data_IF_866494012576
#
_entry.id   IF_866494012576
#
_cell.length_a   1.000
_cell.length_b   1.000
_cell.length_c   1.000
_cell.angle_alpha   90.00
_cell.angle_beta   90.00
_cell.angle_gamma   90.00
#
_symmetry.space_group_name_H-M   'P 1'
#
loop_
_entity.id
_entity.type
_entity.pdbx_description
1 polymer ?
#
# COMPACT_ATOMS: atom_id res chain seq x y z
N UNK A 1 -38.87 -6.14 6.61
CA UNK A 1 -37.63 -6.08 5.78
C UNK A 1 -37.90 -4.62 5.06
N UNK A 2 -38.65 -4.02 4.19
CA UNK A 2 -39.00 -2.81 3.79
C UNK A 2 -38.01 -1.61 4.78
N UNK A 3 -38.82 -1.80 6.13
CA UNK A 3 -38.73 -0.67 7.23
C UNK A 3 -36.93 -0.77 7.40
N UNK A 4 -36.33 -1.91 7.47
CA UNK A 4 -34.88 -2.00 7.63
C UNK A 4 -34.31 -1.48 6.63
N UNK A 5 -34.40 -1.98 5.27
CA UNK A 5 -33.41 -1.25 4.07
C UNK A 5 -33.87 0.08 3.78
N UNK A 6 -35.20 0.83 4.42
CA UNK A 6 -35.25 2.19 4.13
C UNK A 6 -34.15 2.81 5.21
N UNK A 7 -34.23 2.39 6.18
CA UNK A 7 -33.27 3.10 7.35
C UNK A 7 -31.42 2.47 6.99
N UNK A 8 -31.13 1.63 6.95
CA UNK A 8 -30.06 1.09 6.39
C UNK A 8 -29.33 1.15 5.10
N UNK A 9 -30.47 1.14 3.88
CA UNK A 9 -29.72 1.06 2.47
C UNK A 9 -28.95 1.99 2.03
N UNK A 10 -29.16 3.12 2.86
CA UNK A 10 -28.28 4.70 2.02
C UNK A 10 -27.11 4.31 2.28
N UNK A 11 -26.96 4.05 4.18
CA UNK A 11 -25.50 3.87 4.88
C UNK A 11 -24.84 2.75 4.39
N UNK A 12 -25.18 1.39 3.76
CA UNK A 12 -24.83 0.87 3.06
C UNK A 12 -24.32 0.69 1.19
N UNK A 13 -25.11 1.84 0.79
CA UNK A 13 -24.53 2.60 -0.85
C UNK A 13 -23.59 3.13 -0.62
N UNK A 14 -23.47 4.00 0.42
CA UNK A 14 -22.56 5.06 1.15
C UNK A 14 -21.02 4.34 0.90
N UNK A 15 -21.14 3.54 1.89
CA UNK A 15 -19.96 2.56 2.50
C UNK A 15 -19.55 1.66 1.17
N UNK A 16 -20.03 1.13 0.23
CA UNK A 16 -19.89 0.57 -0.88
C UNK A 16 -18.85 1.67 -2.06
N UNK A 17 -19.90 2.69 -1.91
CA UNK A 17 -19.42 3.72 -3.28
C UNK A 17 -18.02 4.18 -3.05
N UNK A 18 -17.78 4.34 -1.56
CA UNK A 18 -16.58 5.04 -0.54
C UNK A 18 -15.48 4.24 -0.89
N UNK A 19 -15.86 3.24 -0.84
CA UNK A 19 -15.12 1.99 -0.85
C UNK A 19 -14.47 1.84 -2.34
N UNK A 20 -15.50 1.68 -3.31
CA UNK A 20 -15.08 1.56 -4.56
C UNK A 20 -14.24 2.78 -5.13
N UNK A 21 -14.66 4.09 -4.76
CA UNK A 21 -13.97 4.55 -5.50
C UNK A 21 -13.00 5.03 -4.81
N UNK A 22 -12.41 4.65 -3.62
CA UNK A 22 -11.36 4.83 -3.18
C UNK A 22 -10.16 3.74 -3.68
N UNK A 23 -10.92 2.35 -3.95
CA UNK A 23 -10.31 1.59 -4.86
C UNK A 23 -9.55 1.94 -6.08
N UNK A 24 -10.56 2.39 -6.87
CA UNK A 24 -10.22 3.36 -7.87
C UNK A 24 -8.79 3.91 -8.13
N UNK A 25 -9.24 4.98 -7.07
CA UNK A 25 -8.31 6.09 -6.82
C UNK A 25 -6.63 5.14 -6.98
N UNK A 26 -6.63 4.07 -6.62
CA UNK A 26 -5.31 3.24 -6.81
C UNK A 26 -4.78 2.79 -8.21
N UNK A 27 -5.75 3.33 -8.79
CA UNK A 27 -4.80 2.89 -10.44
C UNK A 27 -4.06 3.77 -11.18
N UNK A 28 -4.27 5.04 -10.38
CA UNK A 28 -3.64 6.16 -10.63
C UNK A 28 -1.97 5.82 -10.36
N UNK A 29 -1.63 4.85 -9.64
CA UNK A 29 -0.64 4.03 -9.32
C UNK A 29 0.74 3.61 -10.50
N UNK A 30 1.67 3.73 -10.71
CA UNK A 30 2.61 2.79 -11.24
C UNK A 30 2.96 1.69 -11.56
N UNK A 31 2.40 0.94 -10.76
CA UNK A 31 2.87 -0.37 -9.96
C UNK A 31 1.35 -0.96 -11.15
N UNK A 32 1.31 -1.70 -11.92
CA UNK A 32 0.46 -2.48 -12.38
C UNK A 32 -0.10 -3.54 -11.71
N UNK A 33 1.08 -4.02 -10.86
CA UNK A 33 0.25 -5.14 -9.84
C UNK A 33 -0.78 -4.88 -8.58
N UNK A 34 -0.69 -3.40 -8.39
CA UNK A 34 -1.29 -2.30 -7.17
C UNK A 34 -2.59 -2.27 -8.32
N UNK A 35 -2.39 -1.71 -9.82
CA UNK A 35 -3.43 -1.58 -10.19
C UNK A 35 -4.69 -2.71 -10.18
N UNK A 36 -4.50 -3.83 -10.85
CA UNK A 36 -4.73 -5.03 -10.76
C UNK A 36 -5.77 -5.19 -9.70
N UNK A 37 -4.71 -5.37 -8.61
CA UNK A 37 -5.09 -5.54 -7.23
C UNK A 37 -6.57 -4.72 -6.96
N UNK A 38 -6.23 -3.56 -6.72
CA UNK A 38 -7.22 -2.35 -7.24
C UNK A 38 -8.80 -2.37 -7.64
N UNK A 39 -8.23 -3.11 -8.85
CA UNK A 39 -9.34 -3.23 -10.32
C UNK A 39 -10.04 -4.41 -9.66
N UNK A 40 -9.56 -5.33 -9.40
CA UNK A 40 -9.87 -6.51 -8.90
C UNK A 40 -11.37 -6.30 -7.66
N UNK A 41 -10.29 -5.74 -6.89
CA UNK A 41 -11.21 -5.41 -5.37
C UNK A 41 -12.21 -4.33 -5.51
N UNK A 42 -12.13 -3.11 -6.11
CA UNK A 42 -13.33 -2.44 -6.22
C UNK A 42 -14.84 -2.79 -7.27
N UNK A 43 -14.28 -3.76 -8.33
CA UNK A 43 -14.98 -4.06 -8.93
C UNK A 43 -15.50 -5.29 -8.42
N UNK A 44 -15.14 -6.13 -6.74
CA UNK A 44 -15.57 -7.54 -6.18
C UNK A 44 -16.85 -6.35 -5.26
N UNK A 45 -16.24 -5.24 -4.88
CA UNK A 45 -16.78 -4.55 -3.78
C UNK A 45 -18.36 -4.02 -4.19
N UNK A 46 -18.67 -3.67 -5.83
CA UNK A 46 -19.69 -3.81 -6.28
C UNK A 46 -20.37 -4.49 -6.73
N UNK A 47 -20.31 -5.96 -6.72
CA UNK A 47 -20.76 -6.61 -6.76
C UNK A 47 -21.29 -7.47 -5.67
N UNK A 48 -20.09 -7.56 -4.64
CA UNK A 48 -20.62 -7.41 -3.16
C UNK A 48 -22.49 -6.67 -2.59
N UNK A 49 -22.23 -5.71 -3.32
CA UNK A 49 -23.30 -4.75 -2.96
C UNK A 49 -24.70 -4.90 -3.35
N UNK A 50 -24.15 -5.51 -4.81
CA UNK A 50 -25.40 -6.14 -5.55
C UNK A 50 -25.88 -6.91 -4.76
N UNK A 51 -25.03 -8.00 -4.12
CA UNK A 51 -25.44 -8.72 -3.82
C UNK A 51 -26.18 -9.20 -1.94
N UNK A 52 -25.62 -7.91 -1.38
CA UNK A 52 -26.41 -7.68 0.08
C UNK A 52 -27.62 -6.57 -0.40
N UNK A 53 -27.82 -6.06 -1.52
CA UNK A 53 -29.42 -5.62 -1.44
C UNK A 53 -29.86 -6.42 -2.04
N UNK A 54 -29.79 -7.19 -3.23
CA UNK A 54 -30.75 -8.55 -3.66
C UNK A 54 -30.70 -9.61 -2.40
N UNK A 55 -29.48 -10.32 -2.70
CA UNK A 55 -29.71 -11.68 -2.63
C UNK A 55 -29.68 -12.31 -0.62
N UNK A 56 -28.67 -11.05 -0.25
CA UNK A 56 -29.16 -11.24 1.21
C UNK A 56 -30.32 -10.87 1.71
N UNK A 57 -31.06 -9.85 1.04
CA UNK A 57 -31.96 -9.14 2.14
C UNK A 57 -33.51 -9.92 1.09
N UNK A 58 -33.41 -11.12 0.50
CA UNK A 58 -34.14 -12.20 0.24
C UNK A 58 -34.41 -13.14 1.35
N UNK A 59 -33.10 -13.56 1.01
CA UNK A 59 -32.67 -14.92 2.33
C UNK A 59 -33.03 -14.39 3.99
N UNK A 60 -32.97 -12.85 4.08
CA UNK A 60 -33.26 -12.53 5.52
C UNK A 60 -34.53 -12.31 5.66
N UNK A 61 -35.27 -12.27 4.55
CA UNK A 61 -37.03 -12.09 4.46
C UNK A 61 -37.34 -13.50 4.58
N UNK A 62 -36.87 -14.45 4.14
CA UNK A 62 -36.99 -16.38 4.29
C UNK A 62 -36.85 -16.44 5.73
N UNK A 63 -35.10 -15.98 5.82
CA UNK A 63 -35.73 -16.50 7.52
C UNK A 63 -36.52 -15.35 8.35
N UNK A 64 -36.62 -14.56 8.60
CA UNK A 64 -37.51 -13.96 9.51
C UNK A 64 -39.12 -14.33 9.32
N UNK A 65 -39.32 -14.90 8.36
CA UNK A 65 -40.96 -16.03 8.11
C UNK A 65 -40.86 -17.31 8.86
N UNK A 66 -39.16 -17.91 8.23
CA UNK A 66 -38.44 -19.27 9.34
C UNK A 66 -38.93 -18.76 11.04
N UNK A 67 -38.79 -17.49 11.74
CA UNK A 67 -38.57 -17.32 12.53
C UNK A 67 -39.80 -17.45 13.41
N UNK A 68 -41.13 -16.47 12.28
CA UNK A 68 -42.34 -16.25 12.99
C UNK A 68 -43.14 -17.78 12.99
N UNK A 69 -42.86 -18.62 12.06
CA UNK A 69 -43.43 -20.19 11.59
C UNK A 69 -42.53 -20.87 13.43
N UNK A 70 -41.52 -20.61 13.36
CA UNK A 70 -41.01 -21.51 14.68
C UNK A 70 -41.47 -21.13 15.81
N UNK A 71 -41.40 -19.58 16.18
CA UNK A 71 -42.28 -18.84 17.07
C UNK A 71 -43.60 -19.29 17.30
N UNK A 72 -44.51 -19.46 16.18
CA UNK A 72 -45.74 -19.97 16.89
C UNK A 72 -46.10 -21.56 17.16
N UNK A 73 -45.11 -22.32 16.58
CA UNK A 73 -44.76 -23.82 17.06
C UNK A 73 -44.62 -23.55 18.08
N UNK A 74 -43.28 -23.46 18.76
CA UNK A 74 -43.47 -22.86 19.89
C UNK A 74 -44.48 -23.15 21.23
N UNK A 75 -45.22 -21.87 20.67
CA UNK A 75 -46.08 -21.30 20.86
C UNK A 75 -47.33 -22.00 21.49
N UNK A 76 -47.77 -23.29 20.31
CA UNK A 76 -48.97 -24.00 20.71
C UNK A 76 -48.74 -25.07 21.16
N UNK A 77 -49.16 -25.46 22.13
CA UNK A 77 -49.05 -27.03 23.05
C UNK A 77 -50.43 -27.71 22.32
N UNK A 78 -49.78 -28.18 21.18
CA UNK A 78 -50.66 -29.68 20.57
C UNK A 78 -50.68 -30.52 21.17
N UNK A 79 -51.13 -30.80 22.74
CA UNK A 79 -51.56 -32.33 23.27
C UNK A 79 -50.26 -32.44 24.28
N UNK A 80 -50.30 -33.26 25.43
CA UNK A 80 -49.48 -33.36 26.71
C UNK A 80 -48.43 -34.76 26.01
N UNK A 81 -49.07 -35.15 25.01
CA UNK A 81 -48.01 -36.56 24.73
C UNK A 81 -47.53 -36.67 23.73
N UNK A 82 -46.63 -36.22 23.33
CA UNK A 82 -45.51 -36.34 21.98
C UNK A 82 -44.39 -36.05 22.00
N UNK A 83 -43.53 -37.35 22.60
CA UNK A 83 -42.17 -37.40 22.48
C UNK A 83 -41.79 -36.87 21.28
N UNK A 84 -41.46 -35.52 20.39
CA UNK A 84 -40.68 -35.36 19.49
C UNK A 84 -39.57 -35.45 19.98
N UNK A 85 -38.96 -35.74 18.94
CA UNK A 85 -37.18 -36.54 18.41
C UNK A 85 -36.03 -35.67 19.05
N UNK A 86 -35.34 -35.56 19.57
CA UNK A 86 -33.99 -34.70 20.13
C UNK A 86 -33.45 -34.22 18.91
N UNK A 87 -33.35 -34.66 17.85
CA UNK A 87 -32.90 -33.78 16.20
C UNK A 87 -33.48 -32.90 16.11
N UNK A 88 -34.78 -32.71 16.36
CA UNK A 88 -35.49 -31.53 15.65
C UNK A 88 -35.67 -30.12 16.51
N UNK A 89 -34.80 -30.44 17.52
CA UNK A 89 -34.49 -29.45 18.65
C UNK A 89 -33.46 -28.66 18.51
N UNK A 90 -32.43 -29.12 17.64
CA UNK A 90 -31.40 -28.23 17.86
C UNK A 90 -31.42 -27.04 16.48
N UNK A 91 -31.96 -27.46 15.56
CA UNK A 91 -32.32 -26.36 14.02
C UNK A 91 -33.11 -25.58 14.40
N UNK A 92 -33.76 -25.34 16.19
CA UNK A 92 -35.06 -24.57 16.33
C UNK A 92 -34.49 -23.76 17.64
N UNK A 93 -33.53 -24.31 19.02
CA UNK A 93 -33.28 -23.59 20.09
C UNK A 93 -33.11 -21.93 20.08
N UNK A 94 -33.55 -21.23 20.30
CA UNK A 94 -33.06 -20.16 20.91
C UNK A 94 -32.67 -20.78 22.41
N UNK A 95 -31.48 -19.92 23.10
CA UNK A 95 -31.58 -20.21 24.46
C UNK A 95 -32.52 -19.98 25.81
N UNK A 96 -32.72 -20.81 26.54
CA UNK A 96 -34.13 -21.02 27.32
C UNK A 96 -34.54 -19.19 28.18
N UNK A 97 -35.08 -18.89 27.22
CA UNK A 97 -36.09 -17.79 28.45
C UNK A 97 -37.19 -17.65 27.56
N UNK A 98 -38.76 -17.96 28.67
CA UNK A 98 -39.94 -17.75 28.49
C UNK A 98 -39.86 -16.24 27.77
N UNK A 99 -40.34 -15.93 26.83
CA UNK A 99 -39.72 -14.72 25.91
C UNK A 99 -41.63 -13.75 26.18
N UNK A 100 -41.67 -13.01 27.01
CA UNK A 100 -42.47 -11.98 27.15
C UNK A 100 -42.64 -11.39 26.00
N UNK A 101 -43.72 -11.34 25.62
CA UNK A 101 -45.07 -10.43 24.12
C UNK A 101 -44.36 -8.64 24.66
N UNK A 102 -43.46 -7.90 23.82
CA UNK A 102 -43.94 -6.56 23.71
C UNK A 102 -41.82 -5.72 23.80
N UNK A 103 -41.03 -6.43 24.16
CA UNK A 103 -39.82 -6.04 24.40
C UNK A 103 -38.92 -6.52 23.27
N UNK A 104 -38.83 -5.99 22.48
CA UNK A 104 -37.42 -6.03 21.93
C UNK A 104 -36.34 -6.16 22.71
N UNK A 105 -35.64 -7.11 22.73
CA UNK A 105 -34.45 -7.69 23.52
C UNK A 105 -33.49 -6.54 23.28
N UNK A 106 -33.53 -5.98 24.05
CA UNK A 106 -32.40 -4.30 23.33
C UNK A 106 -30.72 -5.68 24.09
N UNK A 107 -29.90 -5.78 22.78
CA UNK A 107 -28.55 -6.30 22.49
C UNK A 107 -28.11 -5.90 23.82
N UNK A 108 -27.39 -6.77 24.54
CA UNK A 108 -26.68 -6.36 25.93
C UNK A 108 -25.37 -5.34 25.95
N UNK A 109 -24.81 -5.44 24.18
CA UNK A 109 -23.99 -4.85 23.63
C UNK A 109 -24.18 -3.36 23.96
N UNK A 110 -25.70 -3.15 23.49
CA UNK A 110 -25.77 -1.69 22.71
C UNK A 110 -26.34 -0.89 24.26
N UNK A 111 -26.78 -1.81 25.39
CA UNK A 111 -26.99 -1.09 26.79
C UNK A 111 -25.37 -1.15 26.92
N UNK A 112 -24.28 -1.79 27.01
CA UNK A 112 -23.09 -1.36 27.30
C UNK A 112 -22.16 -0.15 26.81
N UNK A 113 -22.27 -0.06 25.56
CA UNK A 113 -22.45 1.33 25.23
C UNK A 113 -22.90 2.55 25.46
N UNK A 114 -24.35 1.97 26.02
CA UNK A 114 -25.39 3.46 26.25
C UNK A 114 -24.88 3.75 28.30
N UNK A 115 -24.59 2.64 28.50
CA UNK A 115 -24.94 2.63 30.26
C UNK A 115 -23.53 2.72 30.78
N UNK A 116 -22.70 2.00 30.22
CA UNK A 116 -21.41 1.46 30.61
C UNK A 116 -20.18 2.85 29.90
N UNK A 117 -20.12 2.30 28.85
CA UNK A 117 -18.73 3.04 27.66
C UNK A 117 -19.05 4.36 27.59
N UNK A 118 -20.23 5.12 27.23
CA UNK A 118 -20.82 6.03 26.69
C UNK A 118 -20.59 7.15 27.94
N UNK A 119 -21.55 7.30 28.68
CA UNK A 119 -21.09 7.96 30.49
C UNK A 119 -19.80 7.95 30.76
N UNK A 120 -18.78 6.50 30.73
CA UNK A 120 -17.47 6.98 30.98
C UNK A 120 -16.53 7.87 29.58
N UNK A 121 -16.82 7.59 28.79
CA UNK A 121 -16.11 8.13 27.97
C UNK A 121 -16.26 9.72 27.79
N UNK A 122 -17.30 10.08 28.25
CA UNK A 122 -18.05 11.71 28.23
C UNK A 122 -17.67 12.18 29.74
N UNK A 123 -17.46 11.58 30.76
CA UNK A 123 -16.99 12.27 32.19
C UNK A 123 -15.48 13.36 31.45
N UNK A 124 -15.74 14.10 32.00
CA UNK A 124 -14.24 15.01 32.04
C UNK A 124 -12.75 14.62 32.43
N UNK A 125 -13.02 13.66 33.30
CA UNK A 125 -11.83 13.08 33.40
C UNK A 125 -11.16 12.16 32.25
N UNK A 126 -12.32 11.83 31.85
CA UNK A 126 -11.69 10.60 30.50
C UNK A 126 -11.80 11.31 29.36
N UNK A 127 -12.14 13.18 29.19
CA UNK A 127 -11.99 13.74 27.87
C UNK A 127 -10.72 14.25 28.10
N UNK A 128 -10.32 14.33 29.26
CA UNK A 128 -9.01 15.10 29.67
C UNK A 128 -8.03 13.91 28.76
N UNK A 129 -8.25 12.78 29.98
CA UNK A 129 -7.45 11.76 29.39
C UNK A 129 -7.32 11.15 27.77
N UNK A 130 -8.19 11.08 27.34
CA UNK A 130 -8.35 11.00 25.45
C UNK A 130 -7.84 11.53 24.96
N UNK A 131 -7.83 13.24 25.39
CA UNK A 131 -7.08 14.25 24.74
C UNK A 131 -5.61 13.85 24.61
N UNK A 132 -4.83 13.59 26.31
CA UNK A 132 -3.71 13.16 26.51
C UNK A 132 -3.39 12.07 25.46
N UNK A 133 -3.95 10.68 25.66
CA UNK A 133 -3.71 9.34 24.70
C UNK A 133 -3.61 9.88 23.36
N UNK A 134 -4.61 10.90 22.36
CA UNK A 134 -4.34 11.24 21.18
C UNK A 134 -3.13 11.83 20.89
N UNK A 135 -2.91 12.86 21.64
CA UNK A 135 -1.71 13.51 21.58
C UNK A 135 -0.43 12.64 21.48
N UNK A 136 -0.54 11.73 22.87
CA UNK A 136 0.66 10.38 22.62
C UNK A 136 0.59 9.75 21.66
N UNK A 137 -0.43 9.16 21.06
CA UNK A 137 -0.44 8.49 19.86
C UNK A 137 0.30 9.21 18.59
N UNK A 138 -0.37 10.68 17.99
CA UNK A 138 0.50 11.31 17.09
C UNK A 138 1.84 11.54 17.12
N UNK A 139 2.05 12.28 18.94
CA UNK A 139 3.86 12.22 19.02
C UNK A 139 4.43 11.13 18.39
N UNK A 140 3.95 9.59 19.03
CA UNK A 140 4.39 8.61 18.50
C UNK A 140 4.59 8.12 16.90
N UNK A 141 3.20 8.37 16.27
CA UNK A 141 2.89 7.98 14.73
C UNK A 141 3.92 9.06 14.19
N UNK A 142 4.21 10.33 14.26
CA UNK A 142 4.70 11.38 13.60
C UNK A 142 6.62 10.57 13.99
N UNK A 143 6.87 9.88 14.96
CA UNK A 143 8.01 9.81 15.46
C UNK A 143 8.34 8.41 14.25
N UNK A 144 7.74 7.38 14.85
CA UNK A 144 7.75 6.42 13.86
C UNK A 144 7.32 6.26 12.18
N UNK A 145 7.13 7.94 11.68
CA UNK A 145 7.00 8.07 10.31
C UNK A 145 8.78 8.10 9.78
N UNK A 146 9.13 9.05 10.60
CA UNK A 146 10.63 9.71 9.93
C UNK A 146 11.53 8.28 10.51
N UNK A 147 11.81 7.15 10.70
CA UNK A 147 11.84 5.85 10.83
C UNK A 147 11.67 4.76 9.76
N UNK A 148 10.76 4.86 8.90
CA UNK A 148 10.06 3.99 7.97
C UNK A 148 11.37 3.96 7.19
N UNK A 149 11.43 2.50 6.67
CA UNK A 149 12.91 2.33 5.91
C UNK A 149 11.55 2.05 4.77
N UNK A 150 12.44 2.86 3.72
CA UNK A 150 11.62 2.42 2.14
C UNK A 150 12.38 1.62 1.16
N UNK A 151 11.36 0.85 0.29
CA UNK A 151 11.52 -0.28 -0.59
C UNK A 151 11.49 -1.23 0.12
N UNK A 152 11.04 -2.58 -0.99
CA UNK A 152 11.16 -3.53 -0.91
C UNK A 152 12.45 -4.02 -1.11
N UNK A 153 13.07 -4.92 -0.33
CA UNK A 153 13.78 -5.87 0.28
C UNK A 153 13.48 -7.25 -1.05
N UNK A 154 14.18 -7.82 -2.18
CA UNK A 154 14.20 -8.93 -2.33
C UNK A 154 14.02 -10.28 -1.57
N UNK A 155 14.59 -10.19 -0.78
CA UNK A 155 14.82 -11.32 0.17
C UNK A 155 12.68 -11.94 0.40
N UNK A 156 12.46 -10.55 0.75
CA UNK A 156 11.11 -10.72 0.97
C UNK A 156 9.92 -11.17 0.09
N UNK A 157 10.43 -11.66 -1.26
CA UNK A 157 10.22 -11.61 -2.15
C UNK A 157 9.88 -13.23 -1.99
N UNK A 158 10.75 -13.88 -1.09
CA UNK A 158 10.65 -15.36 -1.76
C UNK A 158 9.91 -16.04 0.20
N UNK A 159 10.05 -17.24 -0.39
CA UNK A 159 9.11 -17.81 0.68
C UNK A 159 10.45 -18.13 1.93
N UNK A 160 10.06 -17.60 3.21
CA UNK A 160 11.30 -17.75 4.25
C UNK A 160 12.08 -18.77 4.21
N UNK A 161 11.87 -20.31 3.64
CA UNK A 161 12.48 -21.22 3.89
C UNK A 161 13.69 -21.62 2.15
N UNK A 162 13.36 -20.31 1.14
CA UNK A 162 13.66 -20.43 0.28
C UNK A 162 15.78 -19.93 0.35
N UNK A 163 16.41 -20.51 -0.51
CA UNK A 163 17.60 -20.34 -0.72
C UNK A 163 18.14 -18.87 -1.21
N UNK A 164 17.18 -18.17 -1.63
CA UNK A 164 17.41 -16.75 -1.93
C UNK A 164 18.09 -15.99 -0.50
N UNK A 165 16.98 -16.18 0.24
CA UNK A 165 17.64 -15.29 1.63
C UNK A 165 19.30 -15.60 2.03
N UNK A 166 19.21 -16.86 1.94
CA UNK A 166 20.86 -17.30 2.36
C UNK A 166 21.66 -16.33 1.54
N UNK A 167 21.38 -16.42 0.35
CA UNK A 167 22.38 -16.38 -0.72
C UNK A 167 22.59 -14.63 -0.71
N UNK A 168 21.35 -13.94 -0.48
CA UNK A 168 21.74 -12.77 -0.34
C UNK A 168 22.30 -11.90 0.55
N UNK A 169 22.39 -12.49 1.84
CA UNK A 169 22.72 -12.34 3.14
C UNK A 169 24.12 -12.57 2.92
N UNK A 170 24.97 -13.56 2.06
CA UNK A 170 26.28 -14.54 1.98
C UNK A 170 27.04 -12.86 0.93
N UNK A 171 26.06 -12.36 0.21
CA UNK A 171 26.50 -10.97 -0.87
C UNK A 171 26.57 -10.12 -0.22
N UNK A 172 25.72 -9.88 0.40
CA UNK A 172 26.15 -8.31 1.47
C UNK A 172 26.92 -8.28 2.55
N UNK A 173 26.88 -9.41 3.14
CA UNK A 173 28.47 -9.81 4.16
C UNK A 173 29.57 -9.93 3.83
N UNK A 174 29.97 -10.63 2.59
CA UNK A 174 31.03 -10.86 1.81
C UNK A 174 31.15 -10.27 0.47
N UNK A 175 30.00 -9.83 -0.32
CA UNK A 175 30.82 -9.58 -1.57
C UNK A 175 30.11 -8.01 -1.94
N UNK A 176 29.54 -7.20 -0.73
CA UNK A 176 28.60 -5.90 -0.85
C UNK A 176 29.72 -4.76 -1.35
N UNK A 177 31.07 -5.01 -1.55
CA UNK A 177 32.18 -3.75 -1.81
C UNK A 177 31.55 -3.39 -3.09
N UNK A 178 31.43 -4.50 -4.28
CA UNK A 178 31.20 -4.27 -5.39
C UNK A 178 29.36 -3.80 -6.00
N UNK A 179 28.83 -2.79 -6.48
CA UNK A 179 27.52 -2.51 -6.93
C UNK A 179 27.32 -3.43 -8.37
N UNK A 180 26.32 -3.28 -8.77
CA UNK A 180 25.97 -3.87 -10.28
C UNK A 180 26.51 -3.05 -11.34
N UNK A 181 27.41 -3.98 -12.09
CA UNK A 181 28.21 -3.22 -12.99
C UNK A 181 27.03 -2.59 -13.97
N UNK A 182 27.37 -1.42 -14.80
CA UNK A 182 26.57 -0.33 -15.17
C UNK A 182 26.72 -0.45 -16.60
N UNK A 183 26.18 -0.32 -17.58
CA UNK A 183 26.49 -0.25 -19.03
C UNK A 183 26.01 0.73 -19.36
N UNK A 184 27.16 2.06 -19.82
CA UNK A 184 26.83 3.39 -20.63
C UNK A 184 26.98 2.75 -22.44
N UNK A 185 25.76 3.27 -22.65
CA UNK A 185 25.28 2.70 -24.35
C UNK A 185 25.24 3.58 -24.74
N UNK A 186 26.26 3.93 -25.86
CA UNK A 186 25.88 4.88 -26.76
C UNK A 186 25.06 4.37 -27.67
N UNK A 187 23.53 5.06 -28.01
CA UNK A 187 22.44 4.82 -28.35
C UNK A 187 22.35 4.76 -30.06
N UNK A 188 23.40 5.93 -30.72
CA UNK A 188 23.18 6.46 -31.70
C UNK A 188 24.77 6.29 -32.71
N UNK A 189 24.48 6.37 -34.23
CA UNK A 189 25.58 5.79 -34.97
C UNK A 189 26.39 7.32 -34.49
N UNK A 190 27.85 6.87 -33.81
CA UNK A 190 29.15 7.70 -33.82
C UNK A 190 30.31 7.53 -34.64
N UNK A 191 30.47 8.87 -35.00
CA UNK A 191 31.62 8.42 -35.95
C UNK A 191 33.01 8.87 -34.78
N UNK A 192 33.19 7.71 -34.38
CA UNK A 192 34.54 6.95 -33.33
C UNK A 192 36.07 7.94 -34.06
N UNK A 193 35.93 7.58 -35.69
CA UNK A 193 37.50 7.97 -36.10
C UNK A 193 37.94 9.65 -36.14
N UNK A 194 36.31 10.73 -35.68
CA UNK A 194 36.27 12.09 -35.57
C UNK A 194 36.88 12.20 -33.99
N UNK A 195 38.03 13.02 -34.12
CA UNK A 195 39.09 13.40 -32.65
C UNK A 195 38.20 14.02 -32.12
N UNK A 196 37.06 15.02 -32.30
CA UNK A 196 36.03 16.16 -31.75
C UNK A 196 35.09 14.85 -30.85
N UNK A 197 34.20 14.17 -32.08
CA UNK A 197 33.16 13.38 -31.65
C UNK A 197 34.04 11.88 -29.98
N UNK A 198 35.10 11.67 -30.07
CA UNK A 198 36.02 10.90 -29.25
C UNK A 198 36.05 11.64 -28.08
N UNK A 199 36.39 13.08 -28.42
CA UNK A 199 36.58 13.73 -27.06
C UNK A 199 35.59 14.25 -26.05
N UNK A 200 34.16 14.31 -27.21
CA UNK A 200 33.36 14.66 -26.20
C UNK A 200 32.62 13.09 -25.65
N UNK A 201 33.02 11.97 -26.20
CA UNK A 201 32.71 10.82 -24.91
C UNK A 201 33.59 10.49 -24.20
N UNK A 202 34.71 11.04 -24.52
CA UNK A 202 35.54 10.58 -23.28
C UNK A 202 35.62 11.91 -22.10
N UNK A 203 35.23 12.85 -22.21
CA UNK A 203 34.38 13.63 -21.57
C UNK A 203 33.62 13.30 -20.59
N UNK A 204 32.68 12.88 -21.36
CA UNK A 204 31.15 12.19 -20.38
C UNK A 204 31.62 10.81 -19.69
N UNK A 205 32.40 9.91 -20.89
CA UNK A 205 32.65 8.71 -19.33
C UNK A 205 33.64 9.18 -18.42
N UNK A 206 34.25 9.92 -18.66
CA UNK A 206 35.19 10.96 -17.18
C UNK A 206 33.84 11.39 -16.24
N UNK A 207 32.62 12.03 -16.44
CA UNK A 207 31.80 12.33 -15.60
C UNK A 207 31.87 11.19 -14.74
N UNK A 208 31.16 9.90 -15.50
CA UNK A 208 30.68 8.66 -14.93
C UNK A 208 32.39 8.40 -13.55
N UNK A 209 33.57 8.54 -14.44
CA UNK A 209 34.38 7.78 -13.67
C UNK A 209 35.00 8.51 -12.05
N UNK A 210 34.81 9.74 -12.02
CA UNK A 210 34.61 10.73 -11.03
C UNK A 210 33.57 11.07 -10.61
N UNK A 211 32.82 10.42 -10.49
CA UNK A 211 31.90 9.92 -9.62
C UNK A 211 31.87 9.03 -8.22
N UNK A 212 31.34 9.47 -6.80
CA UNK A 212 31.56 8.57 -5.69
C UNK A 212 31.10 7.19 -5.69
N UNK A 213 29.99 7.09 -6.92
CA UNK A 213 29.90 5.50 -6.61
C UNK A 213 30.57 4.73 -7.94
N UNK A 214 31.87 5.07 -8.44
CA UNK A 214 32.48 4.71 -9.69
C UNK A 214 33.93 4.44 -9.20
N UNK A 215 34.62 3.00 -9.52
CA UNK A 215 35.26 2.60 -9.28
C UNK A 215 36.49 3.02 -10.79
N UNK A 216 37.33 4.23 -10.47
CA UNK A 216 37.78 4.59 -12.26
C UNK A 216 38.68 3.26 -12.80
N UNK A 217 39.45 2.77 -11.76
CA UNK A 217 40.23 1.63 -12.67
C UNK A 217 39.80 0.37 -12.99
N UNK A 218 38.33 0.24 -13.00
CA UNK A 218 37.29 -0.91 -13.36
C UNK A 218 36.50 -0.62 -14.44
N UNK A 219 36.80 0.59 -15.09
CA UNK A 219 36.25 0.93 -15.97
C UNK A 219 36.65 -0.18 -17.57
N UNK A 220 35.62 -0.57 -18.19
CA UNK A 220 36.13 -1.40 -19.41
C UNK A 220 35.18 -0.51 -20.29
N UNK A 221 36.27 -0.09 -21.56
CA UNK A 221 35.60 0.01 -22.96
C UNK A 221 36.54 0.00 -23.94
N UNK A 222 35.98 -0.37 -24.70
CA UNK A 222 36.72 -1.20 -26.33
C UNK A 222 37.43 0.32 -27.35
N UNK A 223 36.74 1.41 -26.86
CA UNK A 223 37.23 2.36 -27.76
C UNK A 223 38.95 2.81 -26.84
N UNK A 224 38.84 3.03 -25.75
CA UNK A 224 40.04 3.03 -25.21
C UNK A 224 41.24 2.34 -25.23
N UNK A 225 41.09 0.66 -25.39
CA UNK A 225 41.95 -0.42 -25.71
C UNK A 225 42.09 -0.10 -27.16
N UNK A 226 41.10 0.11 -28.24
CA UNK A 226 41.10 0.32 -29.77
C UNK A 226 42.21 1.50 -29.79
N UNK A 227 42.40 2.60 -29.04
CA UNK A 227 43.18 3.57 -29.27
C UNK A 227 44.41 3.07 -29.13
N UNK A 228 44.95 2.85 -27.94
CA UNK A 228 46.41 2.15 -27.55
C UNK A 228 46.38 1.10 -28.13
N UNK A 229 45.96 0.10 -28.62
CA UNK A 229 45.99 -0.69 -30.19
C UNK A 229 46.41 -0.21 -31.57
N UNK A 230 45.93 0.88 -31.40
CA UNK A 230 46.12 1.47 -33.03
C UNK A 230 47.51 2.36 -33.07
N UNK A 231 47.57 2.93 -31.81
CA UNK A 231 48.36 3.57 -31.44
C UNK A 231 50.03 2.91 -31.60
N UNK A 232 50.00 1.72 -30.72
CA UNK A 232 50.77 0.60 -30.91
C UNK A 232 51.08 0.38 -32.45
N UNK A 233 50.42 0.29 -33.29
CA UNK A 233 50.63 -0.01 -34.86
C UNK A 233 50.99 0.65 -35.85
N UNK A 234 50.77 2.47 -35.02
CA UNK A 234 51.35 3.42 -35.29
C UNK A 234 50.35 3.68 -36.99
N UNK A 235 49.08 3.49 -36.51
CA UNK A 235 48.32 3.38 -37.52
C UNK A 235 47.30 5.06 -37.30
N UNK A 236 47.21 5.59 -38.51
CA UNK A 236 46.17 7.31 -37.85
C UNK A 236 44.79 6.87 -37.22
N UNK A 237 44.52 6.67 -36.71
CA UNK A 237 42.37 6.86 -35.63
C UNK A 237 41.85 7.45 -36.85
N UNK A 238 42.53 8.59 -36.67
CA UNK A 238 41.41 9.84 -37.37
C UNK A 238 41.47 9.39 -38.63
N UNK A 239 41.69 8.40 -39.45
CA UNK A 239 41.34 7.98 -40.91
C UNK A 239 40.00 6.89 -40.85
N UNK A 240 38.87 7.79 -41.21
CA UNK A 240 37.69 6.66 -40.98
C UNK A 240 38.11 5.02 -41.99
N UNK A 241 38.60 4.79 -42.78
CA UNK A 241 39.14 3.48 -44.01
C UNK A 241 40.14 2.87 -42.93
N UNK A 242 41.19 3.39 -42.27
CA UNK A 242 42.19 2.58 -41.23
C UNK A 242 41.40 2.49 -39.58
N UNK A 243 40.38 3.21 -39.67
CA UNK A 243 40.16 2.68 -38.07
C UNK A 243 39.20 1.74 -38.45
N UNK A 244 38.31 1.56 -39.45
CA UNK A 244 37.22 0.73 -39.81
C UNK A 244 37.58 -0.51 -39.87
N UNK A 245 38.72 -0.63 -40.78
CA UNK A 245 40.00 -2.10 -41.26
C UNK A 245 40.28 -2.82 -40.61
N UNK A 246 40.53 -2.04 -38.90
CA UNK A 246 41.68 -2.45 -38.17
C UNK A 246 40.72 -3.17 -37.16
N UNK A 247 39.48 -2.83 -36.84
CA UNK A 247 38.76 -3.28 -35.91
C UNK A 247 38.35 -4.86 -36.29
N UNK A 248 37.95 -5.34 -37.20
CA UNK A 248 38.01 -7.41 -37.22
C UNK A 248 39.36 -7.53 -36.55
N UNK A 249 40.38 -7.46 -36.87
CA UNK A 249 41.49 -7.69 -36.57
C UNK A 249 41.80 -7.75 -35.09
N UNK A 250 41.43 -6.25 -34.19
CA UNK A 250 41.22 -5.92 -33.02
C UNK A 250 40.66 -7.02 -32.79
N UNK A 251 39.20 -6.75 -33.11
CA UNK A 251 38.48 -8.02 -32.32
C UNK A 251 39.14 -9.38 -32.54
N UNK A 252 39.85 -10.02 -32.93
CA UNK A 252 40.16 -11.47 -33.18
C UNK A 252 41.43 -11.37 -31.36
N UNK A 253 42.02 -10.24 -31.54
CA UNK A 253 42.97 -10.17 -30.12
C UNK A 253 42.42 -9.65 -29.28
N UNK A 254 40.98 -8.99 -28.94
CA UNK A 254 40.29 -8.83 -28.16
C UNK A 254 38.74 -9.25 -28.13
N UNK A 255 38.79 -10.50 -28.04
CA UNK A 255 37.38 -10.94 -28.26
C UNK A 255 36.11 -10.82 -27.51
N UNK A 256 36.49 -10.39 -26.53
CA UNK A 256 35.31 -10.15 -25.73
C UNK A 256 34.20 -8.58 -26.16
N UNK A 257 35.63 -7.74 -26.18
CA UNK A 257 34.57 -6.40 -27.06
C UNK A 257 34.16 -6.82 -28.60
N UNK A 258 33.96 -7.83 -29.09
CA UNK A 258 33.21 -8.26 -30.41
C UNK A 258 31.85 -8.40 -29.75
N UNK A 259 30.99 -8.33 -28.79
CA UNK A 259 29.41 -8.22 -27.65
C UNK A 259 29.77 -6.82 -27.66
N UNK A 260 30.21 -5.98 -27.39
CA UNK A 260 30.17 -4.54 -27.12
C UNK A 260 30.33 -3.27 -27.94
N UNK A 261 30.73 -4.03 -29.39
CA UNK A 261 30.24 -2.98 -30.54
C UNK A 261 29.41 -3.90 -31.75
N UNK A 262 28.65 -3.03 -32.08
CA UNK A 262 27.46 -3.30 -33.18
C UNK A 262 27.87 -3.04 -34.41
N UNK A 263 28.20 -3.90 -35.80
CA UNK A 263 28.77 -2.70 -37.00
C UNK A 263 27.97 -4.04 -38.09
N UNK A 264 27.37 -2.40 -38.81
CA UNK A 264 26.61 -2.75 -39.98
C UNK A 264 27.03 -3.44 -41.21
N UNK A 265 26.50 -4.28 -41.72
CA UNK A 265 27.53 -4.88 -43.34
C UNK A 265 27.43 -3.65 -43.94
N UNK A 266 27.12 -2.29 -43.46
CA UNK A 266 27.89 -1.10 -44.25
C UNK A 266 28.82 -0.37 -44.01
N UNK A 267 30.11 -1.16 -42.26
CA UNK A 267 30.88 -0.97 -41.87
C UNK A 267 30.71 0.56 -41.30
N UNK A 268 29.37 0.67 -40.13
CA UNK A 268 28.95 1.94 -39.46
C UNK A 268 28.40 0.94 -38.46
N UNK A 269 29.34 1.78 -37.18
CA UNK A 269 29.16 1.63 -35.57
C UNK A 269 27.61 2.31 -35.17
N UNK A 270 26.55 1.17 -35.33
CA UNK A 270 25.34 1.66 -34.65
C UNK A 270 25.36 2.08 -33.29
N UNK A 271 25.72 1.07 -32.81
CA UNK A 271 26.14 1.08 -31.28
C UNK A 271 27.16 0.42 -30.51
N UNK A 272 27.28 1.42 -29.28
CA UNK A 272 28.31 0.55 -28.85
C UNK A 272 28.20 0.64 -27.10
N UNK A 273 28.76 0.07 -26.33
CA UNK A 273 28.81 0.26 -24.92
C UNK A 273 30.07 0.18 -24.39
N UNK A 274 30.08 0.72 -22.84
CA UNK A 274 31.23 0.69 -22.03
C UNK A 274 30.25 -0.12 -20.56
N UNK A 275 31.27 -0.37 -19.47
CA UNK A 275 30.98 -0.76 -18.62
C UNK A 275 31.88 0.03 -17.35
N UNK A 276 30.60 0.80 -16.29
CA UNK A 276 31.50 1.62 -15.39
C UNK A 276 31.27 0.25 -14.05
N UNK A 277 32.41 0.18 -13.37
CA UNK A 277 32.18 -0.78 -12.19
C UNK A 277 31.21 0.14 -10.88
N UNK A 278 30.89 -0.05 -10.21
CA UNK A 278 30.17 0.51 -8.88
C UNK A 278 30.48 0.12 -8.08
N UNK A 279 30.77 0.62 -6.81
CA UNK A 279 31.06 0.66 -5.41
C UNK A 279 30.01 1.29 -4.36
N UNK A 280 30.39 0.66 -3.60
CA UNK A 280 30.04 1.07 -2.20
C UNK A 280 27.94 1.76 -2.26
N UNK A 281 27.73 0.68 -2.68
CA UNK A 281 26.06 1.04 -2.94
C UNK A 281 25.48 -0.30 -2.25
N UNK A 282 25.43 -0.41 -0.81
CA UNK A 282 24.72 -1.24 0.03
C UNK A 282 23.31 -1.01 0.19
N UNK A 283 23.04 0.59 0.49
CA UNK A 283 21.75 0.81 0.90
C UNK A 283 20.89 1.16 -0.17
N UNK A 284 19.26 1.31 0.09
CA UNK A 284 18.44 1.55 -0.93
C UNK A 284 18.32 2.78 -1.27
N UNK A 285 19.29 3.62 -0.28
CA UNK A 285 19.00 5.12 -0.55
C UNK A 285 20.60 5.23 -1.29
N UNK A 286 21.42 4.95 -1.25
CA UNK A 286 22.62 4.81 -2.43
C UNK A 286 22.18 4.16 -3.41
N UNK A 287 21.67 2.96 -3.56
CA UNK A 287 21.02 2.70 -5.36
C UNK A 287 20.09 3.54 -5.89
N UNK A 288 18.98 4.54 -5.35
CA UNK A 288 18.43 5.24 -5.62
C UNK A 288 19.33 6.49 -6.48
N UNK A 289 19.99 6.61 -4.93
CA UNK A 289 20.89 8.02 -5.62
C UNK A 289 22.07 8.27 -6.92
N UNK A 290 22.93 6.85 -6.86
CA UNK A 290 23.31 6.41 -8.04
C UNK A 290 22.55 6.14 -9.26
N UNK A 291 21.60 5.79 -9.09
CA UNK A 291 20.56 5.86 -10.55
C UNK A 291 19.87 6.89 -11.08
N UNK A 292 20.04 8.04 -10.00
CA UNK A 292 19.26 9.04 -10.52
C UNK A 292 20.65 10.00 -10.83
N UNK A 293 21.80 9.99 -10.22
CA UNK A 293 23.22 10.85 -10.80
C UNK A 293 23.72 9.99 -12.08
N UNK A 294 23.82 8.93 -12.31
CA UNK A 294 23.86 8.30 -13.67
C UNK A 294 22.82 8.56 -14.95
N UNK A 295 21.61 8.41 -14.24
CA UNK A 295 20.51 9.31 -16.08
C UNK A 295 21.18 10.32 -16.21
N UNK A 296 21.51 11.43 -14.90
CA UNK A 296 21.26 12.74 -15.22
C UNK A 296 22.84 13.00 -15.75
N UNK A 297 23.80 12.27 -15.62
CA UNK A 297 24.87 12.28 -16.62
C UNK A 297 25.12 11.97 -17.69
N UNK A 298 23.87 10.75 -18.09
CA UNK A 298 23.82 10.57 -19.14
C UNK A 298 22.72 11.56 -19.82
N UNK A 299 21.99 11.87 -19.53
CA UNK A 299 20.80 12.96 -20.38
C UNK A 299 21.82 14.58 -20.73
N UNK A 300 22.74 15.08 -20.07
CA UNK A 300 23.80 16.00 -19.89
C UNK A 300 24.40 15.80 -21.18
N UNK A 301 25.09 14.90 -21.30
CA UNK A 301 25.98 14.13 -22.44
C UNK A 301 25.81 14.51 -23.56
N UNK A 302 26.75 15.63 -24.51
CA UNK A 302 26.52 16.03 -25.79
C UNK A 302 26.53 14.96 -26.85
N UNK A 303 27.05 13.42 -26.37
CA UNK A 303 26.61 12.61 -27.19
C UNK A 303 25.17 11.74 -26.61
N UNK A 304 24.27 11.11 -27.62
CA UNK A 304 23.06 10.28 -26.96
C UNK A 304 23.64 8.85 -26.05
N UNK A 305 23.58 9.15 -24.83
CA UNK A 305 23.93 8.05 -24.19
C UNK A 305 22.71 7.31 -23.20
N UNK A 306 22.75 6.32 -22.87
CA UNK A 306 21.90 5.41 -22.28
C UNK A 306 22.62 4.59 -21.12
N UNK A 307 21.91 4.56 -19.65
CA UNK A 307 22.68 3.49 -18.72
C UNK A 307 21.45 2.51 -17.71
N UNK A 308 22.40 1.36 -18.27
CA UNK A 308 21.44 0.58 -17.85
C UNK A 308 22.32 -0.96 -17.40
N UNK A 309 21.56 -1.20 -16.49
CA UNK A 309 21.64 -2.46 -15.69
C UNK A 309 20.28 -3.15 -15.02
N UNK A 310 20.51 -4.80 -15.52
CA UNK A 310 19.28 -5.14 -15.21
C UNK A 310 18.53 -5.08 -13.69
N UNK A 311 19.60 -4.24 -12.71
CA UNK A 311 19.05 -4.28 -11.39
C UNK A 311 18.27 -2.95 -11.14
N UNK A 312 17.91 -2.11 -12.12
CA UNK A 312 17.38 -0.77 -12.43
C UNK A 312 16.03 -1.11 -12.53
N UNK A 313 15.80 -2.01 -12.76
CA UNK A 313 14.40 -2.81 -12.59
C UNK A 313 14.01 -2.48 -10.83
N UNK A 314 14.59 -2.99 -10.60
CA UNK A 314 14.40 -2.55 -9.03
C UNK A 314 14.53 -1.05 -8.65
N UNK A 315 15.61 -0.92 -8.35
CA UNK A 315 15.91 0.31 -8.08
C UNK A 315 15.01 1.75 -8.49
N UNK A 316 14.58 1.58 -9.53
CA UNK A 316 13.26 2.35 -10.10
C UNK A 316 11.94 2.46 -9.32
N UNK A 317 11.85 1.24 -8.68
CA UNK A 317 10.77 0.81 -7.56
C UNK A 317 10.86 2.15 -6.26
N UNK A 318 12.53 2.47 -5.91
CA UNK A 318 12.66 2.89 -4.47
C UNK A 318 12.20 4.54 -4.98
N UNK A 319 12.42 5.27 -6.16
CA UNK A 319 12.61 6.36 -6.35
C UNK A 319 10.93 6.59 -6.43
N UNK A 320 9.91 5.95 -7.07
CA UNK A 320 8.62 5.60 -7.65
C UNK A 320 7.64 5.58 -6.56
N UNK A 321 7.95 4.38 -4.82
CA UNK A 321 6.89 4.28 -4.07
C UNK A 321 6.68 5.19 -3.23
N UNK A 322 7.36 6.22 -2.71
CA UNK A 322 7.38 7.32 -1.92
C UNK A 322 6.59 8.56 -2.81
N UNK A 323 6.86 8.62 -3.91
CA UNK A 323 6.07 9.37 -4.45
C UNK A 323 4.35 8.94 -4.73
N UNK A 324 4.08 7.93 -5.33
CA UNK A 324 2.81 7.38 -5.46
C UNK A 324 2.49 7.22 -4.43
N UNK A 325 2.81 6.82 -3.21
CA UNK A 325 2.44 6.52 -2.11
C UNK A 325 1.36 7.89 -1.29
N UNK A 326 2.70 9.08 -1.36
CA UNK A 326 1.98 10.41 -1.27
C UNK A 326 0.53 10.84 -2.06
N UNK A 327 1.01 10.92 -3.20
CA UNK A 327 0.49 11.14 -4.28
C UNK A 327 -1.32 10.15 -4.27
N UNK A 328 -1.24 8.69 -3.99
CA UNK A 328 -2.53 8.22 -3.86
C UNK A 328 -3.55 8.56 -2.85
N UNK A 329 -2.35 8.39 -1.91
CA UNK A 329 -3.26 9.24 -0.09
C UNK A 329 -3.67 10.17 0.03
N UNK A 330 -2.86 11.29 -0.98
CA UNK A 330 -3.66 12.29 -1.33
C UNK A 330 -4.92 12.64 -2.35
N UNK A 331 -4.55 12.01 -3.27
CA UNK A 331 -6.24 12.00 -4.09
C UNK A 331 -7.24 10.94 -3.28
N UNK A 332 -7.06 9.87 -2.58
CA UNK A 332 -7.89 9.14 -1.85
C UNK A 332 -8.25 9.87 -1.06
N UNK A 333 -8.12 10.81 -0.16
CA UNK A 333 -8.32 11.44 1.11
C UNK A 333 -9.28 12.54 0.70
N UNK A 334 -8.81 13.10 -0.65
CA UNK A 334 -9.63 14.66 -1.16
C UNK A 334 -10.85 13.62 -1.67
N UNK A 335 -10.83 13.18 -2.10
CA UNK A 335 -11.82 12.07 -2.67
C UNK A 335 -13.04 12.04 -1.83
N UNK A 336 -12.94 11.19 -0.39
CA UNK A 336 -13.29 11.13 0.75
C UNK A 336 -13.98 12.12 1.49
N UNK A 337 -13.08 13.35 1.41
CA UNK A 337 -13.40 14.58 1.71
C UNK A 337 -14.75 15.11 1.22
N UNK A 338 -14.75 15.22 -0.02
CA UNK A 338 -15.83 15.58 -1.15
C UNK A 338 -17.35 14.58 -0.64
N UNK A 339 -16.74 13.06 -0.53
CA UNK A 339 -18.02 12.28 -0.47
C UNK A 339 -18.44 12.57 1.23
N UNK A 340 -17.65 13.23 1.89
CA UNK A 340 -17.67 13.50 3.46
C UNK A 340 -19.28 14.87 3.31
N UNK A 341 -18.38 15.72 2.69
CA UNK A 341 -19.36 16.45 2.55
C UNK A 341 -20.62 16.53 2.19
N UNK A 342 -20.88 15.56 0.99
CA UNK A 342 -22.36 15.29 0.39
C UNK A 342 -22.92 14.52 1.15
N UNK A 343 -22.73 14.18 2.27
CA UNK A 343 -23.15 12.95 3.17
C UNK A 343 -23.59 13.11 4.37
N UNK A 344 -22.58 13.82 5.20
CA UNK A 344 -22.48 14.58 6.31
C UNK A 344 -23.26 16.04 6.68
N UNK A 345 -24.49 16.08 7.12
CA UNK A 345 -25.10 17.58 6.88
C UNK A 345 -24.40 18.70 7.47
N UNK A 346 -23.53 18.33 8.38
CA UNK A 346 -23.11 19.47 9.13
C UNK A 346 -21.05 19.14 8.34
N UNK A 347 -20.79 20.43 8.31
CA UNK A 347 -19.33 20.50 7.69
C UNK A 347 -17.98 20.46 8.25
N UNK A 348 -18.03 21.17 9.97
CA UNK A 348 -17.40 20.71 10.98
C UNK A 348 -16.98 18.92 10.90
N UNK A 349 -18.18 18.28 10.97
CA UNK A 349 -18.08 17.02 11.07
C UNK A 349 -17.78 16.23 10.09
N UNK A 350 -17.46 16.33 8.42
CA UNK A 350 -16.79 16.28 7.70
C UNK A 350 -15.13 16.62 7.82
N UNK A 351 -14.93 17.31 8.31
CA UNK A 351 -13.79 17.84 8.46
C UNK A 351 -12.73 17.13 9.51
N UNK A 352 -13.92 16.73 10.83
CA UNK A 352 -13.20 15.96 11.82
C UNK A 352 -12.95 14.23 11.14
N UNK A 353 -13.73 14.03 10.43
CA UNK A 353 -13.96 12.39 9.88
C UNK A 353 -12.82 12.48 8.53
N UNK A 354 -12.37 13.38 7.86
CA UNK A 354 -11.56 13.28 6.95
C UNK A 354 -9.73 13.76 7.70
N UNK A 355 -9.91 14.70 9.19
CA UNK A 355 -9.12 14.71 10.09
C UNK A 355 -8.51 13.42 11.00
N UNK A 356 -9.70 12.80 10.93
CA UNK A 356 -9.57 10.81 11.81
C UNK A 356 -8.57 10.45 10.40
N UNK A 357 -9.37 10.43 9.46
CA UNK A 357 -8.73 9.40 8.17
C UNK A 357 -7.11 9.63 7.81
N UNK A 358 -6.75 11.05 7.79
CA UNK A 358 -5.37 11.39 7.96
C UNK A 358 -4.63 11.17 8.77
N UNK A 359 -5.23 11.33 10.56
CA UNK A 359 -4.49 10.62 11.46
C UNK A 359 -4.07 9.30 11.70
N UNK A 360 -5.11 8.46 10.98
CA UNK A 360 -5.11 6.88 11.09
C UNK A 360 -3.69 6.61 9.86
N UNK A 361 -4.10 7.50 8.77
CA UNK A 361 -2.81 6.82 8.02
C UNK A 361 -1.68 7.73 8.64
N UNK A 362 -1.48 8.46 9.22
CA UNK A 362 -0.10 8.57 9.72
C UNK A 362 0.17 7.88 11.27
N UNK A 363 -0.66 7.44 11.57
CA UNK A 363 -0.78 6.23 12.66
C UNK A 363 0.19 4.94 12.32
N UNK A 364 -1.17 4.46 10.98
CA UNK A 364 -0.63 3.62 10.47
C UNK A 364 1.16 2.86 9.94
N UNK A 365 1.31 4.24 9.08
CA UNK A 365 2.16 4.43 8.65
C UNK A 365 3.60 4.55 9.39
N UNK A 366 3.45 5.27 10.99
CA UNK A 366 4.59 5.82 12.00
C UNK A 366 4.81 4.36 12.65
N UNK A 367 3.40 3.58 12.97
CA UNK A 367 3.68 1.87 13.85
C UNK A 367 3.88 1.06 13.02
N UNK A 368 4.02 1.21 11.69
CA UNK A 368 4.90 0.12 10.87
C UNK A 368 6.34 0.18 10.93
N UNK A 369 6.94 1.01 10.84
CA UNK A 369 8.34 1.62 11.22
C UNK A 369 8.58 0.11 12.79
N UNK A 370 7.23 0.71 13.82
CA UNK A 370 8.21 0.12 15.19
C UNK A 370 7.35 -1.65 15.24
N UNK A 371 6.62 -1.21 14.04
CA UNK A 371 6.66 -3.10 13.82
C UNK A 371 7.60 -3.96 12.83
N UNK A 372 9.00 -3.35 12.44
CA UNK A 372 9.66 -3.46 11.36
C UNK A 372 8.98 -3.84 10.05
N UNK A 373 7.92 -3.20 9.35
CA UNK A 373 7.56 -3.02 8.12
C UNK A 373 7.78 -1.80 7.14
N UNK A 374 8.62 -2.16 6.22
CA UNK A 374 9.19 -1.63 5.24
C UNK A 374 7.66 -0.90 4.07
N UNK A 375 8.48 0.83 3.66
CA UNK A 375 6.72 1.08 2.92
C UNK A 375 7.45 0.49 1.51
N UNK A 376 6.99 -0.25 0.82
CA UNK A 376 7.01 -1.12 -0.18
C UNK A 376 5.53 -0.58 -0.99
N UNK A 377 5.40 -1.57 -2.08
CA UNK A 377 3.83 -1.96 -3.43
C UNK A 377 3.25 -2.49 -2.35
N UNK A 378 2.97 -3.42 -1.26
CA UNK A 378 2.29 -4.20 -0.27
C UNK A 378 2.25 -3.42 0.55
N UNK A 379 2.99 -2.79 1.13
CA UNK A 379 2.81 -1.41 2.35
C UNK A 379 1.63 -0.02 1.64
N UNK A 380 1.87 0.00 0.64
CA UNK A 380 1.03 1.13 -0.24
C UNK A 380 -0.52 0.33 -0.39
N UNK A 381 -0.58 -0.40 -0.86
CA UNK A 381 -2.16 -0.68 -1.00
C UNK A 381 -2.65 -0.87 0.06
N UNK A 382 -2.11 -1.39 1.26
CA UNK A 382 -2.81 -1.44 2.47
C UNK A 382 -3.23 -0.03 3.30
N UNK A 383 -1.96 1.11 2.97
CA UNK A 383 -2.51 2.24 3.37
C UNK A 383 -3.56 2.48 2.42
N UNK A 384 -3.93 2.54 1.13
CA UNK A 384 -5.11 3.03 0.60
C UNK A 384 -6.31 2.38 1.22
N UNK A 385 -6.53 1.05 1.33
CA UNK A 385 -7.30 0.37 1.69
C UNK A 385 -7.60 0.90 3.17
N UNK A 386 -6.74 1.17 3.93
CA UNK A 386 -6.84 2.19 5.56
C UNK A 386 -7.81 2.81 5.39
N UNK A 387 -7.82 3.99 4.52
CA UNK A 387 -8.93 5.10 3.91
C UNK A 387 -10.15 4.95 4.44
N UNK A 388 -10.43 3.42 3.35
CA UNK A 388 -11.87 3.39 3.35
C UNK A 388 -12.34 2.85 4.45
N UNK A 389 -11.61 2.05 5.12
CA UNK A 389 -12.40 1.44 6.40
C UNK A 389 -11.98 2.44 7.53
N UNK A 390 -11.34 3.53 7.63
CA UNK A 390 -10.95 4.25 8.49
C UNK A 390 -12.09 5.35 8.34
N UNK A 391 -12.79 5.71 7.06
CA UNK A 391 -13.86 6.57 6.90
C UNK A 391 -14.81 5.94 7.41
N UNK A 392 -15.24 4.84 7.07
CA UNK A 392 -16.47 3.93 7.55
C UNK A 392 -16.46 4.15 8.84
N UNK A 393 -15.85 3.93 9.79
CA UNK A 393 -15.69 3.95 10.92
C UNK A 393 -16.40 5.27 11.75
N UNK A 394 -15.23 6.18 11.39
CA UNK A 394 -15.69 7.81 11.31
C UNK A 394 -17.00 8.09 10.95
N UNK A 395 -17.55 8.10 9.87
CA UNK A 395 -18.29 8.55 8.67
C UNK A 395 -19.79 8.28 9.36
N UNK A 396 -20.08 6.91 10.10
CA UNK A 396 -21.06 6.35 10.35
C UNK A 396 -21.51 7.18 12.10
N UNK A 397 -20.42 7.19 12.73
CA UNK A 397 -20.47 7.93 14.03
C UNK A 397 -20.87 9.37 13.81
N UNK A 398 -20.40 9.83 13.46
CA UNK A 398 -20.74 11.62 13.26
C UNK A 398 -22.20 11.67 12.53
N UNK A 399 -22.18 10.92 11.62
CA UNK A 399 -23.52 11.13 10.99
C UNK A 399 -24.53 10.50 12.09
N UNK A 400 -24.45 9.84 13.06
CA UNK A 400 -25.41 9.76 13.68
C UNK A 400 -25.38 10.43 15.00
N UNK A 401 -23.99 11.29 15.41
CA UNK A 401 -24.35 12.27 15.94
C UNK A 401 -24.99 13.30 15.99
N UNK A 402 -24.55 13.84 14.42
CA UNK A 402 -25.26 14.81 13.99
C UNK A 402 -26.76 14.69 13.46
N UNK A 403 -27.11 13.45 13.35
CA UNK A 403 -28.67 13.00 13.17
C UNK A 403 -29.50 12.79 14.39
N UNK A 404 -28.83 12.80 15.33
CA UNK A 404 -29.41 12.75 16.94
C UNK A 404 -30.09 13.83 17.34
N UNK A 405 -31.53 13.33 18.09
CA UNK A 405 -32.18 14.71 18.44
C UNK A 405 -32.16 14.98 19.94
N UNK A 406 -31.37 14.08 20.69
CA UNK A 406 -30.73 14.88 21.93
C UNK A 406 -30.41 16.27 22.38
N UNK A 407 -30.91 16.86 23.02
CA UNK A 407 -30.16 18.61 23.90
C UNK A 407 -29.39 18.35 23.79
N UNK A 408 -28.13 17.79 24.58
CA UNK A 408 -26.81 18.06 25.03
C UNK A 408 -26.21 16.85 23.99
N UNK A 409 -24.97 17.54 23.68
CA UNK A 409 -23.75 16.75 22.32
C UNK A 409 -22.96 15.67 23.55
N UNK A 410 -23.32 15.42 24.90
CA UNK A 410 -22.42 14.64 25.64
C UNK A 410 -23.69 13.25 25.04
N UNK A 411 -25.28 13.84 25.45
CA UNK A 411 -26.42 12.76 25.01
C UNK A 411 -26.18 11.94 23.41
N UNK A 412 -25.96 13.31 22.39
CA UNK A 412 -25.61 13.00 21.20
C UNK A 412 -24.83 11.75 21.05
N UNK A 413 -23.51 11.92 21.84
CA UNK A 413 -22.16 11.33 21.04
C UNK A 413 -22.80 9.86 22.25
N UNK A 414 -23.69 9.78 23.48
CA UNK A 414 -23.51 8.49 24.23
C UNK A 414 -24.60 7.38 23.00
N UNK A 415 -25.79 8.13 22.54
CA UNK A 415 -26.94 8.04 21.73
C UNK A 415 -26.30 7.08 20.26
N UNK A 416 -25.12 8.03 19.37
CA UNK A 416 -24.39 7.50 18.12
C UNK A 416 -23.25 6.39 18.74
N UNK A 417 -22.73 5.93 19.76
CA UNK A 417 -22.37 5.24 20.71
C UNK A 417 -23.41 3.51 20.71
N UNK A 418 -24.21 4.22 21.02
CA UNK A 418 -25.27 3.11 21.35
C UNK A 418 -25.91 2.45 19.92
N UNK A 419 -26.28 3.54 19.08
CA UNK A 419 -26.53 2.41 17.82
C UNK A 419 -25.76 1.84 17.13
N UNK A 420 -24.70 2.29 16.97
CA UNK A 420 -23.45 1.94 16.17
C UNK A 420 -22.37 1.20 16.68
N UNK A 421 -21.63 1.35 17.95
CA UNK A 421 -21.06 0.77 18.96
C UNK A 421 -20.31 -0.32 18.62
N UNK A 422 -21.16 -1.50 18.47
CA UNK A 422 -21.41 -2.77 18.73
C UNK A 422 -21.04 -3.19 16.83
N UNK A 423 -21.89 -2.62 16.09
CA UNK A 423 -21.60 -3.04 14.66
C UNK A 423 -20.26 -2.69 14.44
N UNK A 424 -19.40 -1.37 15.15
CA UNK A 424 -18.25 -0.68 14.53
C UNK A 424 -17.39 -1.78 15.10
N UNK A 425 -17.37 -2.21 16.25
CA UNK A 425 -16.69 -2.89 17.22
C UNK A 425 -15.97 -4.27 16.27
N UNK A 426 -17.38 -4.56 15.77
CA UNK A 426 -18.00 -6.13 15.62
C UNK A 426 -17.16 -6.64 14.37
N UNK A 427 -17.34 -5.58 13.61
CA UNK A 427 -16.62 -5.04 11.85
C UNK A 427 -15.35 -4.88 12.14
N UNK A 428 -14.73 -4.15 13.16
CA UNK A 428 -12.96 -4.42 13.34
C UNK A 428 -12.42 -6.10 13.82
N UNK A 429 -13.26 -6.49 14.50
CA UNK A 429 -13.10 -7.50 15.30
C UNK A 429 -13.13 -8.62 14.29
N UNK A 430 -13.71 -8.89 13.12
CA UNK A 430 -14.44 -9.68 12.13
C UNK A 430 -13.12 -9.58 11.54
N UNK A 431 -12.83 -8.45 10.77
CA UNK A 431 -11.55 -8.32 9.98
C UNK A 431 -10.23 -9.07 10.52
N UNK A 432 -9.84 -8.65 11.85
CA UNK A 432 -8.78 -9.14 12.45
C UNK A 432 -8.85 -10.64 12.43
N UNK A 433 -9.96 -11.34 12.42
CA UNK A 433 -9.97 -12.44 12.85
C UNK A 433 -9.77 -13.09 11.50
N UNK A 434 -10.87 -12.43 10.42
CA UNK A 434 -9.98 -13.19 8.77
C UNK A 434 -8.66 -12.73 8.28
N UNK A 435 -8.15 -11.72 8.71
CA UNK A 435 -6.87 -11.85 8.42
C UNK A 435 -5.60 -12.66 9.13
N UNK A 436 -5.86 -13.00 9.95
CA UNK A 436 -5.41 -13.68 11.21
C UNK A 436 -4.68 -14.97 10.92
N UNK A 437 -5.56 -15.35 9.90
CA UNK A 437 -4.71 -16.78 9.71
C UNK A 437 -3.40 -16.06 8.39
N UNK A 438 -3.31 -15.14 8.15
CA UNK A 438 -2.27 -14.53 7.16
C UNK A 438 -0.81 -14.66 8.03
N UNK A 439 -1.29 -14.54 9.35
CA UNK A 439 0.07 -14.30 10.53
C UNK A 439 0.96 -15.29 10.21
N UNK A 440 0.53 -16.64 9.66
CA UNK A 440 1.13 -18.00 9.92
C UNK A 440 1.41 -18.72 8.91
N UNK A 441 1.50 -17.73 7.85
CA UNK A 441 1.86 -18.01 6.74
C UNK A 441 3.47 -17.83 6.41
N UNK A 442 4.25 -18.66 5.70
CA UNK A 442 5.63 -19.09 5.94
C UNK A 442 6.40 -18.02 4.31
N UNK A 443 5.69 -16.34 4.50
CA UNK A 443 5.84 -15.53 3.33
C UNK A 443 5.92 -14.06 3.82
N UNK A 444 6.89 -13.16 3.55
CA UNK A 444 6.98 -11.93 4.57
C UNK A 444 5.16 -10.70 3.92
N UNK A 445 4.94 -11.16 2.87
CA UNK A 445 3.83 -10.24 2.04
C UNK A 445 2.37 -10.61 3.25
N UNK A 446 2.35 -11.94 3.03
CA UNK A 446 0.94 -12.42 3.73
C UNK A 446 1.11 -11.58 5.49
N UNK A 447 2.40 -11.77 5.72
CA UNK A 447 2.71 -11.18 7.52
C UNK A 447 2.62 -9.71 7.39
N UNK A 448 3.36 -8.97 6.51
CA UNK A 448 3.02 -7.78 6.23
C UNK A 448 1.50 -6.81 6.19
N UNK A 449 0.49 -8.07 5.25
CA UNK A 449 -0.51 -7.80 5.02
C UNK A 449 -1.53 -8.01 6.13
N UNK A 450 -1.34 -9.37 6.79
CA UNK A 450 -1.63 -8.97 8.39
C UNK A 450 -1.34 -7.82 9.48
N UNK A 451 0.30 -7.45 9.82
CA UNK A 451 0.44 -6.56 10.36
C UNK A 451 -0.32 -5.23 10.51
N UNK A 452 -0.47 -4.89 8.94
CA UNK A 452 -1.11 -3.29 8.55
C UNK A 452 -2.53 -3.32 8.57
N UNK A 453 -2.86 -4.41 8.36
CA UNK A 453 -4.48 -4.55 8.25
C UNK A 453 -4.85 -4.84 9.92
N UNK A 454 -3.86 -5.51 10.97
CA UNK A 454 -4.22 -4.79 12.21
C UNK A 454 -4.14 -3.60 12.50
N UNK A 455 -2.98 -2.87 12.58
CA UNK A 455 -2.87 -1.71 12.69
C UNK A 455 -4.45 -0.62 12.19
N UNK A 456 -4.78 -1.09 10.98
CA UNK A 456 -5.94 -0.32 10.34
C UNK A 456 -6.54 -0.37 11.25
N UNK A 457 -7.19 -2.26 11.24
CA UNK A 457 -8.65 -1.89 12.59
C UNK A 457 -8.64 -1.15 13.69
N UNK A 458 -7.45 -1.29 14.23
CA UNK A 458 -7.00 -1.40 15.69
C UNK A 458 -7.09 0.50 15.52
N UNK A 459 -6.65 0.96 15.04
CA UNK A 459 -6.19 2.84 14.66
C UNK A 459 -7.96 3.44 14.14
N UNK A 460 -8.55 2.72 13.29
CA UNK A 460 -9.88 2.73 12.89
C UNK A 460 -10.94 2.85 13.94
N UNK A 461 -10.87 1.94 14.78
CA UNK A 461 -11.96 1.52 15.47
C UNK A 461 -11.88 2.29 16.71
N UNK A 462 -10.17 2.61 17.20
CA UNK A 462 -10.42 3.27 18.19
C UNK A 462 -10.60 5.02 17.75
N UNK A 463 -10.50 5.77 16.60
CA UNK A 463 -10.72 6.71 16.20
C UNK A 463 -12.00 7.18 16.23
N UNK A 464 -13.15 5.67 14.98
CA UNK A 464 -14.48 6.01 15.73
C UNK A 464 -15.47 5.58 16.51
N UNK A 465 -14.86 5.01 17.81
CA UNK A 465 -15.52 4.74 19.29
C UNK A 465 -15.12 5.25 20.27
N UNK A 466 -13.27 6.41 20.14
CA UNK A 466 -12.86 7.13 21.22
C UNK A 466 -12.60 8.34 21.05
N UNK A 467 -12.22 8.56 19.93
CA UNK A 467 -11.62 9.70 19.56
C UNK A 467 -12.79 10.28 18.75
N UNK A 468 -13.43 10.33 18.07
CA UNK A 468 -14.39 11.55 17.18
C UNK A 468 -15.32 11.86 18.71
N UNK A 469 -16.28 10.22 19.27
CA UNK A 469 -17.00 10.72 19.97
C UNK A 469 -16.50 11.72 20.84
N UNK A 470 -15.86 11.99 21.50
CA UNK A 470 -15.24 13.03 22.44
C UNK A 470 -14.83 14.83 21.91
N UNK A 471 -14.22 14.19 20.14
CA UNK A 471 -13.97 15.93 19.44
C UNK A 471 -15.34 15.98 19.63
N UNK A 472 -16.12 15.53 19.07
CA UNK A 472 -17.77 16.07 18.69
C UNK A 472 -18.04 16.79 19.55
N UNK A 473 -17.98 16.68 20.63
CA UNK A 473 -18.58 16.91 21.99
C UNK A 473 -17.68 18.25 22.73
N UNK A 474 -16.56 18.53 21.87
CA UNK A 474 -16.00 20.19 22.35
C UNK A 474 -16.77 21.32 21.65
N UNK A 475 -17.57 21.17 20.22
CA UNK A 475 -17.84 22.06 18.92
C UNK A 475 -19.94 21.95 19.61
#
# INVERSE_FOLDING_TARGET
>A
MSDVYSKVAVSITITTVTNVLAFYTGIMTSFRSVQYFCIYTGTTLLFCYIYNITCFGAFMALDGKREVVCLRWLKKPETPDQKCSSLKKSCCLPCNSLRDEYTADIHPMNLFFRDCFGPFLISTKSKIFVVLLYVSYIIASVYGCFQVQEGLDLRNLASDDSYITPYFNVEEDHFSTYGPRVMVIVTEALDYWDKDARKKLENCLADFENSEYVDENLTEFWLQEYVKYMENLRQNINDKTSFLSNIPTFLMDFPLFAYDINITSSQEIICSRAFVQTMGISSSTNKKLMLLQFRNMAEKCEVPLMVYNPAFIYFDQYSAIVENTVRNVVVASAAMFVVSLLLIPHPLCSLWVTFAIASVIVGVTGFMAFWNVNLDSISMINLVICIGFSFDFSAHISYAFVSSSEPSVDRKATEALYLLGYPVLQSAVSTIIGVSVLSAANAYIFRTFFKIMFLVMVFGAAHGLIFIPVFLTFF
#
